data_IF_785096196690
#
_entry.id   IF_785096196690
#
_cell.length_a   1.000
_cell.length_b   1.000
_cell.length_c   1.000
_cell.angle_alpha   90.00
_cell.angle_beta   90.00
_cell.angle_gamma   90.00
#
_symmetry.space_group_name_H-M   'P 1'
#
loop_
_entity.id
_entity.type
_entity.pdbx_description
1 polymer ?
#
# COMPACT_ATOMS: atom_id res chain seq x y z
N UNK A 1 21.37 13.47 -1.22
CA UNK A 1 20.30 13.18 -2.78
C UNK A 1 20.85 11.90 -3.69
N UNK A 2 19.80 10.65 -2.88
CA UNK A 2 20.06 9.00 -3.94
C UNK A 2 19.51 9.69 -5.23
N UNK A 3 20.42 10.17 -6.22
CA UNK A 3 19.57 10.51 -7.31
C UNK A 3 18.59 9.48 -7.69
N UNK A 4 17.41 9.28 -7.79
CA UNK A 4 16.40 8.70 -8.41
C UNK A 4 16.56 9.09 -9.74
N UNK A 5 17.76 9.18 -10.52
CA UNK A 5 17.52 8.91 -11.65
C UNK A 5 17.78 7.85 -12.40
N UNK A 6 16.87 7.12 -12.45
CA UNK A 6 16.69 6.44 -13.71
C UNK A 6 15.16 6.37 -13.50
N UNK A 7 14.71 6.87 -14.67
CA UNK A 7 13.49 6.97 -15.20
C UNK A 7 13.17 5.48 -16.25
N UNK A 8 13.46 4.98 -15.28
CA UNK A 8 13.32 3.20 -15.73
C UNK A 8 11.66 2.49 -15.80
N UNK A 9 11.15 2.16 -16.25
CA UNK A 9 9.89 1.39 -16.32
C UNK A 9 10.40 0.37 -15.33
N UNK A 10 9.47 0.46 -13.91
CA UNK A 10 9.77 -0.73 -12.96
C UNK A 10 8.53 -1.76 -13.01
N UNK A 11 8.89 -3.12 -13.49
CA UNK A 11 7.63 -4.04 -13.25
C UNK A 11 7.97 -4.79 -11.57
N UNK A 12 7.13 -4.68 -10.78
CA UNK A 12 7.68 -5.33 -9.34
C UNK A 12 6.31 -6.48 -9.32
N UNK A 13 6.61 -7.80 -8.94
CA UNK A 13 5.79 -9.10 -8.53
C UNK A 13 6.35 -9.23 -6.94
N UNK A 14 4.79 -9.45 -6.41
CA UNK A 14 4.95 -9.94 -5.25
C UNK A 14 3.95 -10.92 -5.07
N UNK A 15 4.44 -11.81 -4.27
CA UNK A 15 3.37 -12.82 -3.19
C UNK A 15 3.58 -13.05 -1.83
N UNK A 16 2.30 -13.10 -1.49
CA UNK A 16 2.30 -13.47 0.32
C UNK A 16 1.38 -14.71 1.04
N UNK A 17 1.36 -14.56 2.27
CA UNK A 17 0.44 -14.88 2.85
C UNK A 17 -0.35 -14.09 3.78
N UNK A 18 -1.45 -14.68 4.33
CA UNK A 18 -2.16 -13.96 5.43
C UNK A 18 -2.68 -14.80 6.27
N UNK A 19 -1.95 -14.90 7.94
CA UNK A 19 -2.57 -15.86 8.79
C UNK A 19 -3.56 -15.17 9.00
N UNK A 20 -4.15 -14.49 9.58
CA UNK A 20 -5.48 -14.30 9.63
C UNK A 20 -6.99 -14.74 9.02
N UNK A 21 -6.68 -14.59 8.30
CA UNK A 21 -7.20 -15.10 6.94
C UNK A 21 -7.30 -15.85 6.10
N UNK A 22 -6.42 -16.48 6.29
CA UNK A 22 -5.73 -18.47 6.21
C UNK A 22 -5.73 -17.88 4.17
N UNK A 23 -5.03 -16.55 3.69
CA UNK A 23 -5.37 -16.05 2.44
C UNK A 23 -3.54 -15.92 1.43
N UNK A 24 -3.70 -16.30 0.70
CA UNK A 24 -2.60 -15.86 -0.43
C UNK A 24 -3.21 -14.66 -1.34
N UNK A 25 -1.72 -14.35 -0.77
CA UNK A 25 -2.36 -13.13 -2.12
C UNK A 25 -0.96 -12.79 -3.14
N UNK A 26 -1.25 -12.51 -4.49
CA UNK A 26 -0.64 -11.89 -5.57
C UNK A 26 -0.62 -10.63 -5.90
N UNK A 27 0.53 -9.69 -6.22
CA UNK A 27 0.46 -8.28 -7.17
C UNK A 27 1.61 -8.72 -7.60
N UNK A 28 0.83 -7.72 -9.10
CA UNK A 28 1.66 -7.03 -10.24
C UNK A 28 1.45 -5.48 -10.29
N UNK A 29 2.94 -5.07 -10.31
CA UNK A 29 2.63 -3.49 -10.51
C UNK A 29 3.47 -3.11 -11.71
N UNK A 30 2.80 -2.30 -12.16
CA UNK A 30 4.51 -1.23 -13.16
C UNK A 30 4.42 -0.12 -12.96
N UNK A 31 5.06 0.71 -13.00
CA UNK A 31 5.29 1.69 -12.62
C UNK A 31 6.58 2.60 -13.68
N UNK A 32 6.47 3.91 -13.51
CA UNK A 32 7.33 4.64 -14.17
C UNK A 32 7.39 6.12 -13.42
N UNK A 33 8.93 6.52 -13.36
CA UNK A 33 8.80 8.18 -13.15
C UNK A 33 9.20 8.75 -14.39
N UNK A 34 8.87 10.40 -14.36
CA UNK A 34 9.27 10.81 -16.08
C UNK A 34 10.35 12.20 -15.21
N UNK A 35 11.47 12.41 -16.26
CA UNK A 35 11.61 13.70 -15.94
C UNK A 35 11.33 14.90 -15.80
N UNK A 36 10.09 15.36 -15.99
CA UNK A 36 9.50 16.44 -15.91
C UNK A 36 8.69 16.25 -13.91
N UNK A 37 8.83 15.17 -13.42
CA UNK A 37 8.28 15.54 -11.95
C UNK A 37 6.96 13.85 -12.20
N UNK A 38 6.59 13.63 -13.15
CA UNK A 38 5.70 13.01 -12.85
C UNK A 38 5.90 11.45 -12.56
N UNK A 39 4.97 10.92 -12.06
CA UNK A 39 5.06 9.34 -11.72
C UNK A 39 3.69 8.85 -11.74
N UNK A 40 3.46 7.52 -12.17
CA UNK A 40 2.47 7.01 -12.35
C UNK A 40 2.46 4.94 -11.90
N UNK A 41 1.49 4.55 -11.63
CA UNK A 41 1.60 3.16 -11.67
C UNK A 41 0.51 2.69 -11.56
N UNK A 42 0.21 1.22 -12.41
CA UNK A 42 -0.90 0.45 -12.33
C UNK A 42 -0.76 -1.01 -11.52
N UNK A 43 -1.49 -0.99 -10.98
CA UNK A 43 -1.51 -2.30 -9.87
C UNK A 43 -2.63 -3.36 -10.08
N UNK A 44 -2.23 -4.21 -10.36
CA UNK A 44 -3.28 -5.64 -9.75
C UNK A 44 -2.85 -6.50 -8.44
N UNK A 45 -3.97 -6.77 -7.68
CA UNK A 45 -4.05 -7.77 -6.48
C UNK A 45 -5.16 -8.47 -6.87
N UNK A 46 -4.67 -10.09 -6.30
CA UNK A 46 -5.09 -11.17 -6.81
C UNK A 46 -5.40 -11.86 -5.54
N UNK A 47 -6.51 -12.34 -4.76
CA UNK A 47 -6.82 -13.26 -3.74
C UNK A 47 -7.27 -14.69 -3.98
N UNK A 48 -6.49 -15.15 -3.06
CA UNK A 48 -6.57 -17.04 -3.31
C UNK A 48 -7.00 -17.41 -1.95
N UNK A 49 -8.15 -16.90 -1.32
CA UNK A 49 -8.86 -17.63 0.43
C UNK A 49 -9.14 -18.82 0.10
N UNK A 50 -8.55 -19.74 0.64
CA UNK A 50 -8.58 -21.45 0.94
C UNK A 50 -9.99 -21.53 1.64
N UNK A 51 -11.07 -20.96 1.76
CA UNK A 51 -12.67 -20.71 2.16
C UNK A 51 -13.26 -20.64 0.47
N UNK A 52 -12.89 -19.92 -0.36
CA UNK A 52 -14.23 -20.06 -1.57
C UNK A 52 -14.51 -21.33 -2.28
N UNK A 53 -15.54 -21.84 -1.88
CA UNK A 53 -16.14 -22.63 -2.35
C UNK A 53 -16.42 -22.71 -4.07
N UNK A 54 -15.57 -21.62 -4.57
CA UNK A 54 -15.76 -21.41 -6.09
C UNK A 54 -14.12 -21.99 -6.42
N UNK A 55 -14.38 -23.06 -7.19
CA UNK A 55 -12.78 -23.22 -8.26
C UNK A 55 -12.13 -22.21 -8.91
N UNK A 56 -12.33 -21.13 -8.50
CA UNK A 56 -11.40 -19.69 -8.80
C UNK A 56 -10.17 -20.16 -8.01
N UNK A 57 -9.35 -20.22 -8.80
CA UNK A 57 -7.43 -20.84 -8.61
C UNK A 57 -7.10 -18.87 -8.08
N UNK A 58 -7.74 -18.00 -8.98
CA UNK A 58 -7.05 -16.85 -8.63
C UNK A 58 -8.31 -15.96 -9.05
N UNK A 59 -8.59 -15.38 -7.78
CA UNK A 59 -9.70 -14.51 -7.57
C UNK A 59 -9.00 -12.52 -7.88
N UNK A 60 -9.62 -12.22 -8.83
CA UNK A 60 -8.91 -10.63 -8.71
C UNK A 60 -9.65 -9.78 -7.81
N UNK A 61 -8.92 -9.45 -6.81
CA UNK A 61 -9.21 -8.50 -5.40
C UNK A 61 -9.93 -6.88 -6.09
N UNK A 62 -8.56 -6.21 -6.69
CA UNK A 62 -8.47 -4.98 -6.89
C UNK A 62 -7.76 -4.80 -8.13
N UNK A 63 -7.71 -3.76 -8.73
CA UNK A 63 -6.88 -2.95 -9.42
C UNK A 63 -6.73 -1.14 -8.73
N UNK A 64 -5.29 -0.83 -9.19
CA UNK A 64 -5.12 0.21 -8.77
C UNK A 64 -4.69 1.28 -9.56
N UNK A 65 -4.86 2.42 -9.97
CA UNK A 65 -3.74 3.52 -10.86
C UNK A 65 -3.57 4.69 -9.41
N UNK A 66 -2.45 4.57 -9.60
CA UNK A 66 -1.72 6.08 -8.76
C UNK A 66 -0.98 7.23 -9.60
N UNK A 67 -0.93 7.92 -9.82
CA UNK A 67 -0.21 9.26 -10.15
C UNK A 67 -0.36 10.61 -8.99
N UNK A 68 0.88 10.95 -9.02
CA UNK A 68 1.94 12.04 -8.48
C UNK A 68 2.64 12.42 -9.40
N UNK A 69 2.88 14.34 -9.13
CA UNK A 69 3.36 14.94 -9.14
C UNK A 69 4.55 15.62 -7.96
N UNK A 70 6.06 15.03 -8.24
CA UNK A 70 7.37 15.55 -7.11
C UNK A 70 7.35 17.31 -7.19
N UNK A 71 7.24 17.89 -6.39
CA UNK A 71 7.67 19.65 -6.45
C UNK A 71 8.69 19.26 -4.89
N UNK A 72 9.74 19.75 -6.17
CA UNK A 72 11.07 20.28 -4.71
C UNK A 72 10.85 21.93 -4.18
N UNK A 73 10.64 21.49 -3.03
CA UNK A 73 10.40 22.44 -2.19
C UNK A 73 12.17 23.67 -1.91
N UNK A 74 13.14 22.62 -1.56
CA UNK A 74 14.30 22.66 -1.53
C UNK A 74 15.28 21.20 -1.65
N UNK A 75 16.51 21.45 -1.34
CA UNK A 75 17.48 20.14 -1.04
C UNK A 75 16.98 18.57 -0.64
N UNK A 76 16.45 19.41 0.60
CA UNK A 76 15.66 18.35 1.69
C UNK A 76 14.32 18.02 1.97
N UNK A 77 13.46 18.86 1.37
CA UNK A 77 11.56 18.75 1.34
C UNK A 77 11.24 18.78 -0.30
N UNK A 78 10.53 17.79 -0.37
CA UNK A 78 9.74 17.64 -1.46
C UNK A 78 8.24 17.60 -1.11
N UNK A 79 7.37 18.08 -2.00
CA UNK A 79 5.80 17.73 -1.78
C UNK A 79 5.15 16.95 -3.04
N UNK A 80 4.03 16.07 -2.83
CA UNK A 80 3.85 15.56 -3.76
C UNK A 80 1.77 15.20 -3.92
N UNK A 81 1.72 16.20 -4.12
CA UNK A 81 0.42 15.98 -4.90
C UNK A 81 0.09 14.98 -5.65
N UNK A 82 -1.05 13.77 -5.48
CA UNK A 82 -1.47 12.75 -6.09
C UNK A 82 -2.88 12.41 -6.15
N UNK A 83 -3.43 11.21 -6.72
CA UNK A 83 -4.42 10.83 -6.85
C UNK A 83 -4.76 9.08 -7.09
N UNK A 84 -5.09 8.35 -6.16
CA UNK A 84 -5.13 7.25 -6.35
C UNK A 84 -6.76 7.00 -6.48
N UNK A 85 -6.90 6.03 -7.77
CA UNK A 85 -8.30 5.31 -8.16
C UNK A 85 -7.98 3.47 -8.39
N UNK A 86 -9.07 3.10 -7.42
CA UNK A 86 -8.41 2.20 -6.70
C UNK A 86 -10.00 1.43 -7.32
N UNK A 87 -10.40 0.39 -8.15
CA UNK A 87 -11.58 -0.26 -8.51
C UNK A 87 -11.62 -1.79 -8.01
N UNK A 88 -12.60 -2.48 -7.68
CA UNK A 88 -12.75 -3.79 -7.39
C UNK A 88 -14.38 -4.23 -7.88
N UNK A 89 -14.74 -5.45 -7.78
CA UNK A 89 -16.03 -5.75 -7.80
C UNK A 89 -16.99 -5.10 -6.98
N UNK A 90 -16.90 -4.59 -5.94
CA UNK A 90 -17.56 -4.03 -4.98
C UNK A 90 -17.75 -2.37 -5.70
N UNK A 91 -16.96 -1.82 -6.32
CA UNK A 91 -16.89 -0.61 -6.97
C UNK A 91 -15.72 0.22 -7.16
N UNK A 92 -15.68 1.68 -6.99
CA UNK A 92 -14.54 2.66 -7.05
C UNK A 92 -14.59 3.59 -6.14
N UNK A 93 -13.11 3.73 -5.95
CA UNK A 93 -12.83 4.56 -4.57
C UNK A 93 -11.93 5.45 -5.32
N UNK A 94 -11.88 6.95 -4.91
CA UNK A 94 -10.80 7.93 -5.07
C UNK A 94 -10.02 8.37 -4.24
N UNK A 95 -8.81 8.24 -4.07
CA UNK A 95 -8.09 8.80 -3.19
C UNK A 95 -6.73 10.04 -3.59
N UNK A 96 -7.57 11.03 -3.34
CA UNK A 96 -6.37 12.34 -3.74
C UNK A 96 -5.81 12.51 -2.11
N UNK A 97 -4.49 12.68 -2.47
CA UNK A 97 -3.15 12.69 -1.36
C UNK A 97 -2.36 13.96 -1.19
N UNK A 98 -1.99 14.21 -0.21
CA UNK A 98 -1.02 15.16 0.00
C UNK A 98 0.54 14.48 0.76
N UNK A 99 1.41 14.26 -0.04
CA UNK A 99 2.97 13.51 0.65
C UNK A 99 3.82 14.46 1.15
N UNK A 100 4.42 14.86 1.98
CA UNK A 100 5.66 15.56 2.44
C UNK A 100 6.79 14.42 2.45
N UNK A 101 8.14 14.47 2.19
CA UNK A 101 9.26 14.21 2.49
C UNK A 101 10.28 14.78 2.48
N UNK A 102 11.09 14.40 3.58
CA UNK A 102 12.46 15.22 4.36
C UNK A 102 13.64 14.22 4.26
N UNK A 103 14.52 14.46 3.67
CA UNK A 103 15.50 14.07 3.44
C UNK A 103 16.51 14.56 4.31
N UNK A 104 16.96 13.67 5.66
CA UNK A 104 17.34 13.96 6.83
C UNK A 104 18.98 14.08 6.68
N UNK A 105 19.40 13.17 5.51
CA UNK A 105 21.20 12.67 5.22
C UNK A 105 20.71 11.99 3.90
N UNK A 106 21.57 11.08 2.89
CA UNK A 106 21.53 10.99 2.16
C UNK A 106 21.07 9.18 2.14
N UNK A 107 21.40 8.95 3.45
CA UNK A 107 20.86 7.50 3.88
C UNK A 107 19.33 7.41 4.79
N UNK A 108 18.86 8.37 4.98
CA UNK A 108 17.98 8.09 5.57
C UNK A 108 16.90 9.32 5.36
N UNK A 109 15.44 9.37 4.79
CA UNK A 109 14.13 9.93 4.38
C UNK A 109 12.94 9.64 5.17
N UNK A 110 12.26 10.64 5.44
CA UNK A 110 10.71 10.53 6.07
C UNK A 110 10.34 10.97 5.22
N UNK A 111 8.94 10.52 5.53
CA UNK A 111 7.44 10.97 4.67
C UNK A 111 6.30 11.11 5.49
N UNK A 112 5.67 11.85 5.49
CA UNK A 112 4.11 11.97 6.12
C UNK A 112 3.09 11.82 4.68
N UNK A 113 1.67 11.28 4.81
CA UNK A 113 1.02 11.72 3.91
C UNK A 113 -0.25 11.65 4.41
N UNK A 114 -1.18 12.41 3.86
CA UNK A 114 -2.40 12.81 4.16
C UNK A 114 -3.17 12.23 3.11
N UNK A 115 -4.35 11.15 3.16
CA UNK A 115 -5.53 11.10 1.83
C UNK A 115 -6.72 10.82 2.22
N UNK A 116 -7.43 11.25 1.91
CA UNK A 116 -8.93 11.07 1.42
C UNK A 116 -9.41 10.34 1.16
N UNK A 117 -9.99 9.08 1.36
CA UNK A 117 -10.57 8.06 0.27
C UNK A 117 -12.01 8.10 0.15
N UNK A 118 -12.39 8.48 -0.92
CA UNK A 118 -13.55 8.70 -1.06
C UNK A 118 -14.70 7.43 -1.96
N UNK A 119 -15.62 6.77 -1.14
CA UNK A 119 -15.63 5.43 -2.23
C UNK A 119 -17.21 5.85 -2.24
N UNK A 120 -17.31 5.75 -4.02
CA UNK A 120 -18.51 5.72 -4.73
C UNK A 120 -19.88 5.13 -4.32
N UNK A 121 -19.48 3.69 -3.92
CA UNK A 121 -20.38 2.68 -3.07
C UNK A 121 -20.94 2.77 -1.41
N UNK A 122 -21.95 2.61 -1.88
CA UNK A 122 -22.74 2.01 -0.67
C UNK A 122 -22.05 0.43 0.22
N UNK A 123 -21.56 0.38 1.23
CA UNK A 123 -21.66 -0.78 1.77
C UNK A 123 -21.89 -1.26 3.68
N UNK A 124 -22.21 -2.26 4.04
CA UNK A 124 -22.58 -2.88 5.71
C UNK A 124 -21.41 -3.29 5.57
N UNK A 125 -21.19 -2.72 7.15
CA UNK A 125 -20.06 -3.00 8.34
C UNK A 125 -20.81 -4.34 9.13
N UNK A 126 -19.80 -5.15 10.16
CA UNK A 126 -20.18 -6.13 10.46
C UNK A 126 -21.21 -5.04 11.56
N UNK A 127 -21.03 -4.34 12.28
CA UNK A 127 -22.16 -3.87 13.08
C UNK A 127 -23.54 -3.39 11.84
N UNK A 128 -24.20 -3.82 11.12
CA UNK A 128 -24.58 -3.38 10.52
C UNK A 128 -25.09 -2.06 9.61
N UNK A 129 -24.24 -1.32 10.14
CA UNK A 129 -24.14 0.22 9.49
C UNK A 129 -23.81 0.25 7.94
N UNK A 130 -25.03 0.71 7.12
CA UNK A 130 -24.69 0.54 6.06
C UNK A 130 -24.56 2.22 5.50
N UNK A 131 -22.78 2.55 5.08
CA UNK A 131 -22.92 3.79 4.56
C UNK A 131 -21.70 3.84 3.98
N UNK A 132 -21.34 4.85 2.86
CA UNK A 132 -20.02 5.16 2.33
C UNK A 132 -19.04 4.80 3.17
N UNK A 133 -17.95 3.68 2.82
CA UNK A 133 -16.94 3.86 3.75
C UNK A 133 -15.64 4.85 3.69
N UNK A 134 -16.07 5.90 3.82
CA UNK A 134 -15.15 7.02 2.94
C UNK A 134 -14.66 7.20 4.29
N UNK A 135 -13.16 7.21 4.22
CA UNK A 135 -12.06 7.38 5.50
C UNK A 135 -10.64 8.58 5.53
N UNK A 136 -10.61 9.21 6.65
CA UNK A 136 -9.44 9.67 6.27
C UNK A 136 -7.87 8.57 6.58
N UNK A 137 -7.05 8.94 5.93
CA UNK A 137 -5.98 7.72 5.97
C UNK A 137 -4.11 8.58 5.93
N UNK A 138 -4.16 8.87 7.18
CA UNK A 138 -2.46 9.13 7.43
C UNK A 138 -1.12 7.96 7.52
N UNK A 139 -0.39 8.71 6.53
CA UNK A 139 0.67 6.94 6.61
C UNK A 139 2.06 8.24 6.91
N UNK A 140 2.87 7.20 7.67
CA UNK A 140 4.60 7.54 7.94
C UNK A 140 5.01 6.81 7.69
N UNK A 141 6.01 7.47 7.09
CA UNK A 141 7.29 7.10 6.08
C UNK A 141 8.85 6.74 6.76
N UNK A 142 9.32 5.60 6.98
CA UNK A 142 10.75 5.92 7.66
C UNK A 142 11.45 5.07 6.09
N UNK A 143 12.65 5.08 5.65
CA UNK A 143 13.46 4.72 4.59
C UNK A 143 14.61 4.87 4.55
N UNK A 144 15.38 3.84 5.50
CA UNK A 144 16.96 4.01 5.68
C UNK A 144 17.74 2.80 4.71
N UNK A 145 18.96 3.34 4.35
CA UNK A 145 19.97 2.93 3.70
C UNK A 145 20.85 2.37 4.79
N UNK A 146 20.75 0.97 4.78
CA UNK A 146 21.74 0.27 5.99
C UNK A 146 22.99 0.40 4.93
N UNK A 147 23.18 0.22 3.97
CA UNK A 147 24.55 -0.05 2.94
C UNK A 147 23.90 -0.01 1.73
N UNK A 148 25.61 0.01 0.67
CA UNK A 148 25.20 0.01 -0.54
C UNK A 148 24.12 -1.24 -1.35
N UNK A 149 24.19 -2.58 0.00
CA UNK A 149 23.13 -3.41 -0.66
C UNK A 149 21.47 -3.80 0.11
N UNK A 150 21.50 -3.14 1.27
CA UNK A 150 20.71 -3.26 1.69
C UNK A 150 19.95 -1.77 2.26
N UNK A 151 18.39 -1.93 2.21
CA UNK A 151 17.38 -0.79 2.51
C UNK A 151 16.34 -1.30 3.24
N UNK A 152 16.31 -0.90 4.67
CA UNK A 152 15.15 -0.47 5.29
C UNK A 152 13.54 0.09 5.05
N UNK A 153 12.85 -0.03 4.88
CA UNK A 153 11.72 0.62 4.98
C UNK A 153 10.95 -0.06 6.07
N UNK A 154 10.02 1.49 6.51
CA UNK A 154 8.86 1.23 7.42
C UNK A 154 7.80 2.22 7.26
N UNK A 155 6.27 1.61 7.05
CA UNK A 155 5.22 2.22 7.02
C UNK A 155 4.29 2.29 8.06
N UNK A 156 4.43 3.18 8.67
CA UNK A 156 2.90 2.82 9.53
C UNK A 156 1.86 3.58 9.18
N UNK A 157 0.40 3.14 8.96
CA UNK A 157 -0.92 3.87 8.56
C UNK A 157 -1.96 3.77 9.63
N UNK A 158 -2.46 5.24 9.44
CA UNK A 158 -3.61 5.01 10.44
C UNK A 158 -4.87 5.45 9.54
N UNK A 159 -6.21 4.87 9.95
CA UNK A 159 -7.39 4.54 8.89
C UNK A 159 -7.96 5.26 9.94
N UNK A 160 -9.21 6.33 9.44
CA UNK A 160 -10.66 6.81 10.31
C UNK A 160 -11.53 6.54 9.46
N UNK A 161 -12.99 6.24 9.69
CA UNK A 161 -13.72 6.17 9.29
C UNK A 161 -14.26 7.73 9.55
N UNK A 162 -14.94 8.33 8.46
CA UNK A 162 -15.72 9.69 8.30
C UNK A 162 -17.35 9.53 8.96
N UNK A 163 -18.14 8.37 8.78
CA UNK A 163 -19.10 8.46 9.28
C UNK A 163 -19.00 7.33 10.56
N UNK A 164 -20.52 6.77 11.14
CA UNK A 164 -20.62 5.71 12.05
C UNK A 164 -20.20 4.14 11.42
N UNK A 165 -19.55 4.03 10.29
CA UNK A 165 -18.88 2.88 9.85
C UNK A 165 -17.81 2.24 10.64
N UNK A 166 -17.51 0.85 10.67
CA UNK A 166 -16.49 0.49 11.00
C UNK A 166 -15.90 -0.64 11.14
N UNK A 167 -14.44 -0.89 11.02
CA UNK A 167 -13.90 -1.84 10.83
C UNK A 167 -14.00 -3.33 11.17
N UNK A 168 -13.57 -4.33 10.72
CA UNK A 168 -13.47 -5.41 11.93
C UNK A 168 -13.41 -5.34 12.67
N UNK A 169 -12.76 -4.51 13.58
CA UNK A 169 -12.46 -4.41 15.13
C UNK A 169 -13.10 -3.94 15.73
N UNK A 170 -14.51 -3.72 15.05
CA UNK A 170 -15.69 -3.23 15.60
C UNK A 170 -14.96 -1.37 16.34
N UNK A 171 -14.04 -0.54 15.59
CA UNK A 171 -14.17 0.67 15.51
C UNK A 171 -13.77 1.20 14.58
N UNK A 172 -14.35 2.83 14.93
CA UNK A 172 -14.01 3.74 13.61
C UNK A 172 -12.91 4.16 13.26
N UNK A 173 -11.05 3.61 13.64
CA UNK A 173 -10.06 3.68 13.29
C UNK A 173 -9.30 2.13 13.36
N UNK A 174 -8.57 2.03 12.48
CA UNK A 174 -7.45 1.06 12.03
C UNK A 174 -6.45 1.15 11.83
N UNK A 175 -5.27 0.30 12.34
CA UNK A 175 -3.96 0.73 12.10
C UNK A 175 -3.07 -0.51 11.21
N UNK A 176 -2.11 0.09 10.38
CA UNK A 176 -0.92 -0.89 9.98
C UNK A 176 -0.02 -1.16 9.59
N UNK A 177 0.79 -1.81 9.76
CA UNK A 177 2.41 -1.32 10.42
C UNK A 177 3.24 -2.66 9.11
N UNK A 178 3.85 -1.89 7.68
CA UNK A 178 4.62 -2.57 7.19
C UNK A 178 6.52 -2.24 7.38
N UNK A 179 6.88 -3.48 7.42
CA UNK A 179 8.39 -3.75 7.44
C UNK A 179 8.77 -4.57 5.93
N UNK A 180 9.73 -3.80 5.30
CA UNK A 180 10.37 -3.62 4.24
C UNK A 180 11.81 -3.86 4.18
N UNK A 181 12.70 -5.32 4.15
CA UNK A 181 13.90 -5.29 4.02
C UNK A 181 13.80 -5.40 2.12
N UNK A 182 14.79 -4.69 1.73
CA UNK A 182 15.52 -4.43 0.29
C UNK A 182 16.78 -5.14 -0.05
N UNK A 183 17.32 -5.95 -1.07
CA UNK A 183 17.98 -6.60 -1.56
C UNK A 183 18.66 -5.91 -2.85
N UNK A 184 20.02 -4.93 -2.89
CA UNK A 184 19.99 -4.42 -4.51
C UNK A 184 21.00 -5.78 -4.76
N UNK A 185 20.11 -6.84 -5.47
CA UNK A 185 20.81 -8.13 -6.25
C UNK A 185 21.80 -7.90 -7.69
N UNK A 186 21.41 -6.70 -8.21
CA UNK A 186 21.82 -5.72 -9.04
C UNK A 186 21.60 -4.62 -9.44
N UNK A 187 22.19 -3.26 -10.60
CA UNK A 187 21.24 -2.22 -10.59
C UNK A 187 19.65 -2.49 -11.02
N UNK A 188 19.71 -3.45 -11.59
CA UNK A 188 18.19 -4.00 -12.41
C UNK A 188 16.91 -4.86 -11.36
N UNK A 189 17.55 -5.72 -10.48
CA UNK A 189 16.83 -6.61 -9.84
C UNK A 189 17.13 -5.96 -8.24
N UNK A 190 15.92 -6.50 -7.72
CA UNK A 190 16.20 -5.95 -6.37
C UNK A 190 14.87 -6.70 -5.39
N UNK A 191 15.38 -8.02 -5.22
CA UNK A 191 14.77 -8.72 -4.20
C UNK A 191 14.03 -8.11 -3.06
N UNK A 192 13.04 -8.20 -2.57
CA UNK A 192 12.43 -8.24 -0.92
C UNK A 192 11.96 -9.16 -0.09
N UNK A 193 11.70 -9.10 1.15
CA UNK A 193 10.57 -9.30 1.98
C UNK A 193 9.73 -8.17 2.78
N UNK A 194 8.93 -8.70 3.14
CA UNK A 194 7.86 -8.42 3.69
C UNK A 194 7.06 -8.36 4.58
N UNK A 195 6.90 -7.61 5.74
CA UNK A 195 6.09 -8.18 7.13
C UNK A 195 5.05 -7.01 7.53
N UNK A 196 4.02 -7.34 7.18
CA UNK A 196 2.61 -6.30 8.16
C UNK A 196 1.84 -7.13 8.93
N UNK A 197 1.91 -5.98 9.71
CA UNK A 197 0.88 -6.12 10.95
C UNK A 197 -0.86 -5.16 10.44
N UNK A 198 -1.96 -5.83 10.65
CA UNK A 198 -2.84 -5.53 10.37
C UNK A 198 -3.77 -5.60 11.68
N UNK A 199 -4.39 -4.41 12.52
CA UNK A 199 -5.26 -4.41 13.55
C UNK A 199 -6.95 -4.88 13.14
N UNK A 200 -7.08 -4.59 11.46
CA UNK A 200 -8.44 -4.77 10.99
C UNK A 200 -8.97 -5.82 10.51
N UNK A 201 -8.93 -7.17 10.92
CA UNK A 201 -9.08 -8.37 10.06
C UNK A 201 -10.59 -8.81 9.80
N UNK A 202 -10.78 -9.17 8.52
CA UNK A 202 -11.90 -9.72 8.18
C UNK A 202 -12.47 -10.67 8.99
N UNK A 203 -13.55 -11.16 9.31
CA UNK A 203 -14.33 -12.09 10.34
C UNK A 203 -13.81 -13.41 8.88
N UNK A 204 -12.94 -14.69 9.84
CA UNK A 204 -12.61 -15.58 9.15
C UNK A 204 -13.86 -16.77 10.19
N UNK A 205 -14.08 -17.62 10.07
CA UNK A 205 -14.96 -18.52 10.34
C UNK A 205 -16.11 -18.11 11.34
N UNK A 206 -16.61 -17.00 11.27
CA UNK A 206 -16.97 -15.77 12.22
C UNK A 206 -16.23 -15.68 13.48
N UNK A 207 -15.13 -15.55 13.46
CA UNK A 207 -14.34 -14.74 14.66
C UNK A 207 -14.35 -13.21 14.58
N UNK A 208 -14.63 -12.53 15.11
CA UNK A 208 -14.92 -11.11 14.93
C UNK A 208 -13.40 -10.91 15.44
N UNK A 209 -12.88 -9.50 15.18
CA UNK A 209 -11.56 -8.71 15.58
C UNK A 209 -10.47 -9.30 15.52
N UNK A 210 -9.67 -9.87 14.54
CA UNK A 210 -8.38 -10.71 14.90
C UNK A 210 -7.37 -9.86 14.01
N UNK A 211 -6.27 -9.61 14.58
CA UNK A 211 -5.23 -8.92 13.70
C UNK A 211 -4.42 -10.33 12.88
N UNK A 212 -4.04 -9.28 11.58
CA UNK A 212 -3.94 -10.43 10.66
C UNK A 212 -2.13 -9.74 10.51
N UNK A 213 -1.24 -10.46 10.08
CA UNK A 213 -0.02 -10.57 10.28
C UNK A 213 0.25 -11.08 8.58
N UNK A 214 0.88 -10.38 7.58
CA UNK A 214 1.17 -10.62 6.61
C UNK A 214 2.59 -10.88 5.84
N UNK A 215 3.26 -12.06 5.87
CA UNK A 215 4.30 -12.59 5.07
C UNK A 215 4.72 -12.46 3.50
N UNK A 216 5.06 -11.31 3.20
CA UNK A 216 5.55 -11.47 1.74
C UNK A 216 6.99 -11.66 1.28
N UNK A 217 7.22 -11.83 0.01
CA UNK A 217 8.04 -11.80 -0.87
C UNK A 217 7.71 -11.01 -2.04
N UNK A 218 8.95 -10.38 -2.62
CA UNK A 218 8.61 -10.06 -4.00
C UNK A 218 10.36 -9.97 -4.45
N UNK A 219 10.14 -9.36 -6.05
CA UNK A 219 11.11 -8.53 -6.50
C UNK A 219 10.53 -7.32 -7.76
N UNK A 220 11.48 -6.03 -7.56
CA UNK A 220 11.37 -5.12 -8.75
C UNK A 220 12.05 -5.37 -9.56
N UNK A 221 11.76 -5.24 -10.48
CA UNK A 221 12.78 -4.98 -12.02
C UNK A 221 12.98 -3.64 -12.46
N UNK A 222 13.86 -3.10 -12.68
CA UNK A 222 13.93 -1.96 -13.23
C UNK A 222 14.32 -2.21 -14.77
N UNK A 223 14.24 -1.80 -15.44
CA UNK A 223 14.28 -2.05 -16.88
C UNK A 223 14.64 -0.54 -17.99
#
# INVERSE_FOLDING_TARGET
AVPLTSYALTFDARGGYRSGSHAYETRLKVSNGWENGWWGSLETDSWNGVHNNSNEVIGLSYNELETNYTIKLDDKWSLKPGMLTHWSKAGTRFGPYLKLSYDVNPDLNLGIRYRYDYNVYRSTDLDGNNARANQHRWDGYVTYRINDLFTAAWQTTVYTYQNDFHYNNHKKWATENAFVLLYKMSKNITPYIEYDYLDRQGAYNGRDNISENSYRVGVSFNL
#
